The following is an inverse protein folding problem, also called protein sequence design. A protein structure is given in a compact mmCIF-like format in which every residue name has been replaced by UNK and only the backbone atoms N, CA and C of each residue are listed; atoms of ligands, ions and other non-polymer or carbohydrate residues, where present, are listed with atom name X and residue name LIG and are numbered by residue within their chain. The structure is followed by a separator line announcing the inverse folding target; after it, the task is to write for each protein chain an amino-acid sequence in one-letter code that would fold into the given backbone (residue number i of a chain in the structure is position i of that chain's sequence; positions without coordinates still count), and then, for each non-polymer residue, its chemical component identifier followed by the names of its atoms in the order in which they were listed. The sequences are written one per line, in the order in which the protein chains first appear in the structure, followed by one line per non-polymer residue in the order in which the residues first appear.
data_IF_443756627049
#
_entry.id   IF_443756627049
#
_cell.length_a   1.000
_cell.length_b   1.000
_cell.length_c   1.000
_cell.angle_alpha   90.00
_cell.angle_beta   90.00
_cell.angle_gamma   90.00
#
_symmetry.space_group_name_H-M   'P 1'
#
loop_
_entity.id
_entity.type
_entity.pdbx_description
1 polymer ?
#
# COMPACT_ATOMS: atom_id res chain seq x y z
N UNK A 1 -2.56 -14.23 -1.84
CA UNK A 1 -3.84 -12.58 -1.52
C UNK A 1 -2.72 -11.62 -1.79
N UNK A 2 -2.34 -10.35 -2.15
CA UNK A 2 -1.59 -9.95 -1.67
C UNK A 2 -2.30 -8.47 -1.01
N UNK A 3 -1.39 -8.19 -0.18
CA UNK A 3 -1.91 -7.43 1.58
C UNK A 3 -1.11 -5.60 0.87
N UNK A 4 -1.65 -4.52 1.02
CA UNK A 4 -1.24 -3.44 0.83
C UNK A 4 -1.41 -2.49 2.02
N UNK A 5 -0.85 -2.25 2.93
CA UNK A 5 -0.79 -1.30 3.87
C UNK A 5 -0.11 -0.20 4.22
N UNK A 6 -0.76 1.05 4.60
CA UNK A 6 -0.29 2.39 4.55
C UNK A 6 0.05 1.73 6.12
N UNK A 7 1.36 2.17 6.74
CA UNK A 7 1.84 2.45 8.11
C UNK A 7 2.77 3.75 8.04
N UNK A 8 1.84 4.33 9.15
CA UNK A 8 1.92 5.55 9.71
C UNK A 8 2.09 5.59 11.44
N UNK A 9 3.39 5.77 12.16
CA UNK A 9 2.29 6.31 13.74
C UNK A 9 2.07 4.92 14.51
N UNK A 10 2.96 3.88 13.86
CA UNK A 10 2.80 2.12 14.21
C UNK A 10 1.64 2.08 14.06
N UNK A 11 0.48 2.85 13.34
CA UNK A 11 -0.53 2.30 13.02
C UNK A 11 -0.51 1.32 11.69
N UNK A 12 -1.31 0.95 11.03
CA UNK A 12 -1.56 0.08 9.93
C UNK A 12 -2.87 -0.09 9.18
N UNK A 13 -2.98 0.56 7.98
CA UNK A 13 -4.28 0.92 7.65
C UNK A 13 -4.32 0.19 6.18
N UNK A 14 -5.64 -0.38 5.91
CA UNK A 14 -6.02 -0.78 4.39
C UNK A 14 -6.42 0.40 3.66
N UNK A 15 -6.18 0.44 2.39
CA UNK A 15 -6.54 1.14 1.70
C UNK A 15 -8.11 1.31 0.95
N UNK A 16 -8.63 2.15 1.23
CA UNK A 16 -10.52 2.35 0.86
C UNK A 16 -10.95 1.90 -0.61
N UNK A 17 -9.74 2.09 -1.97
CA UNK A 17 -9.77 2.00 -3.04
C UNK A 17 -7.98 1.17 -3.38
N UNK A 18 -8.84 0.25 -3.85
CA UNK A 18 -7.63 -0.56 -4.31
C UNK A 18 -7.70 -1.57 -5.60
N UNK A 19 -7.75 -0.81 -7.24
CA UNK A 19 -8.02 -1.44 -8.45
C UNK A 19 -7.45 -2.48 -8.50
N UNK A 20 -8.12 -3.88 -9.01
CA UNK A 20 -7.32 -4.70 -9.68
C UNK A 20 -6.39 -4.74 -11.20
N UNK A 21 -5.26 -4.65 -10.83
CA UNK A 21 -4.42 -4.55 -12.09
C UNK A 21 -4.42 -5.96 -12.51
N UNK A 22 -4.54 -5.87 -13.95
CA UNK A 22 -4.77 -7.01 -15.07
C UNK A 22 -3.63 -6.35 -16.31
N UNK A 23 -2.63 -7.08 -17.00
CA UNK A 23 -1.76 -6.85 -17.90
C UNK A 23 -0.54 -6.13 -17.70
N UNK A 24 0.28 -6.10 -18.46
CA UNK A 24 1.78 -5.81 -18.16
C UNK A 24 2.20 -4.78 -18.10
N UNK A 25 1.69 -3.44 -18.27
CA UNK A 25 1.60 -1.70 -17.84
C UNK A 25 0.63 -1.32 -17.11
N UNK A 26 -0.51 -2.25 -16.96
CA UNK A 26 -1.21 -1.63 -15.77
C UNK A 26 -0.70 -0.44 -14.49
N UNK A 27 -1.31 0.02 -14.52
CA UNK A 27 -1.19 0.56 -13.56
C UNK A 27 -2.46 1.06 -12.05
N UNK A 28 -2.51 2.13 -11.32
CA UNK A 28 -3.62 2.27 -10.79
C UNK A 28 -2.77 2.88 -9.29
N UNK A 29 -4.41 3.32 -8.66
CA UNK A 29 -4.54 4.04 -7.62
C UNK A 29 -4.70 3.51 -6.25
N UNK A 30 -3.89 3.67 -4.84
CA UNK A 30 -4.39 3.16 -3.87
C UNK A 30 -4.87 4.55 -3.13
N UNK A 31 -5.94 4.81 -2.34
CA UNK A 31 -6.63 5.53 -1.98
C UNK A 31 -6.50 5.17 -0.34
N UNK A 32 -6.22 5.94 0.73
CA UNK A 32 -6.30 6.04 2.06
C UNK A 32 -6.83 6.80 2.68
N UNK A 33 -7.62 6.40 3.28
CA UNK A 33 -8.54 7.59 3.96
C UNK A 33 -8.10 7.78 5.57
N UNK A 34 -7.44 9.17 5.69
CA UNK A 34 -6.78 9.50 6.84
C UNK A 34 -7.27 10.39 7.83
N UNK A 35 -7.13 9.55 9.41
CA UNK A 35 -7.87 10.93 10.14
C UNK A 35 -7.21 11.85 10.76
N UNK A 36 -6.07 12.29 10.27
CA UNK A 36 -5.49 14.01 9.99
C UNK A 36 -4.39 13.21 9.19
N UNK A 37 -3.60 14.71 9.02
CA UNK A 37 -2.65 14.80 8.28
C UNK A 37 -1.10 14.32 8.81
N UNK A 38 -0.42 14.00 7.73
CA UNK A 38 1.24 13.10 7.90
C UNK A 38 2.04 13.58 7.46
N UNK A 39 3.05 13.63 8.00
CA UNK A 39 4.14 14.32 7.53
C UNK A 39 5.45 13.05 7.13
N UNK A 40 5.15 11.55 6.68
CA UNK A 40 6.22 11.13 6.94
C UNK A 40 4.87 9.25 7.28
N UNK A 41 5.58 8.18 6.44
CA UNK A 41 4.33 7.00 5.67
C UNK A 41 5.34 6.15 5.23
N UNK A 42 4.96 5.07 5.31
CA UNK A 42 5.49 3.96 4.51
C UNK A 42 4.30 3.17 3.98
N UNK A 43 4.42 2.70 2.62
CA UNK A 43 3.48 1.58 1.91
C UNK A 43 4.21 0.28 1.90
N UNK A 44 3.74 -0.72 2.61
CA UNK A 44 3.73 -2.25 2.45
C UNK A 44 3.21 -3.02 1.76
N UNK A 45 3.77 -3.81 0.50
CA UNK A 45 3.12 -4.54 -0.23
C UNK A 45 3.99 -6.24 0.27
N UNK A 46 2.82 -6.69 0.12
CA UNK A 46 3.02 -8.31 1.35
C UNK A 46 2.34 -9.05 -0.22
N UNK A 47 3.22 -10.29 -0.26
CA UNK A 47 2.68 -11.26 -0.84
C UNK A 47 3.13 -11.51 -2.60
N UNK A 48 4.06 -10.86 -2.55
CA UNK A 48 4.87 -10.61 -4.39
C UNK A 48 5.48 -12.04 -3.93
N UNK A 49 5.15 -12.46 -5.52
CA UNK A 49 5.94 -13.32 -6.06
C UNK A 49 7.35 -13.36 -5.71
N UNK A 50 8.50 -14.39 -5.70
CA UNK A 50 9.90 -14.12 -5.24
C UNK A 50 10.25 -13.37 -4.41
N UNK A 51 9.41 -12.15 -3.55
CA UNK A 51 9.96 -11.21 -2.85
C UNK A 51 8.92 -11.21 -1.93
N UNK A 52 9.22 -11.94 -0.50
CA UNK A 52 7.38 -11.88 0.16
C UNK A 52 6.93 -10.19 0.95
N UNK A 53 7.60 -9.31 0.54
CA UNK A 53 7.61 -7.98 0.98
C UNK A 53 8.27 -6.96 0.46
N UNK A 54 7.67 -5.69 0.21
CA UNK A 54 8.53 -4.60 -0.01
C UNK A 54 7.91 -3.29 0.59
N UNK A 55 8.63 -2.87 1.20
CA UNK A 55 8.76 -1.24 2.01
C UNK A 55 9.11 -0.09 1.40
N UNK A 56 8.36 0.77 0.90
CA UNK A 56 8.26 2.29 0.62
C UNK A 56 8.08 3.33 1.65
N UNK A 57 9.27 4.46 1.59
CA UNK A 57 9.02 4.65 2.80
C UNK A 57 9.28 6.54 2.51
N UNK A 58 8.67 7.37 2.68
CA UNK A 58 8.38 8.92 2.43
C UNK A 58 8.66 9.70 3.86
#
# INVERSE_FOLDING_TARGET
MKIIKLVYENKKISPVSAPKLSGHHANGELVFNLEKEINSFAVTIEGIPKINERLFKW
#
